data_IF_699491028120
#
_entry.id   IF_699491028120
#
_cell.length_a   1.000
_cell.length_b   1.000
_cell.length_c   1.000
_cell.angle_alpha   90.00
_cell.angle_beta   90.00
_cell.angle_gamma   90.00
#
_symmetry.space_group_name_H-M   'P 1'
#
loop_
_entity.id
_entity.type
_entity.pdbx_description
1 polymer ?
#
# COMPACT_ATOMS: atom_id res chain seq x y z
N UNK A 1 18.45 -36.73 -12.38
CA UNK A 1 17.85 -37.07 -10.95
C UNK A 1 17.78 -36.48 -10.20
N UNK A 2 16.31 -36.10 -9.98
CA UNK A 2 15.43 -35.01 -8.85
C UNK A 2 16.05 -33.81 -8.88
N UNK A 3 14.77 -32.61 -9.09
CA UNK A 3 15.12 -31.47 -8.21
C UNK A 3 14.11 -31.22 -7.25
N UNK A 4 14.61 -30.53 -6.16
CA UNK A 4 13.90 -30.60 -4.79
C UNK A 4 13.65 -28.75 -4.32
N UNK A 5 12.37 -28.58 -4.63
CA UNK A 5 11.90 -27.26 -4.01
C UNK A 5 10.61 -26.50 -4.30
N UNK A 6 9.59 -26.94 -5.13
CA UNK A 6 8.46 -25.96 -4.94
C UNK A 6 7.89 -26.58 -3.89
N UNK A 7 7.26 -25.30 -3.04
CA UNK A 7 6.10 -25.62 -1.94
C UNK A 7 5.97 -24.63 -0.70
N UNK A 8 5.34 -23.54 -1.20
CA UNK A 8 4.27 -23.21 0.18
C UNK A 8 3.47 -21.97 -0.67
N UNK A 9 2.48 -22.31 -1.11
CA UNK A 9 0.74 -21.60 -0.97
C UNK A 9 -0.02 -23.11 -1.18
N UNK A 10 -0.07 -23.19 0.08
CA UNK A 10 -1.65 -23.92 0.58
C UNK A 10 -2.82 -23.39 1.18
N UNK A 11 -3.44 -22.80 0.34
CA UNK A 11 -4.89 -22.85 0.61
C UNK A 11 -5.81 -24.05 1.23
N UNK A 12 -6.49 -23.63 2.27
CA UNK A 12 -7.23 -24.89 2.93
C UNK A 12 -8.38 -25.07 1.57
N UNK A 13 -8.47 -26.37 1.27
CA UNK A 13 -9.67 -27.12 0.40
C UNK A 13 -10.31 -27.80 1.55
N UNK A 14 -11.42 -27.39 1.98
CA UNK A 14 -12.69 -27.73 2.54
C UNK A 14 -13.06 -28.92 1.32
N UNK A 15 -13.32 -30.52 1.95
CA UNK A 15 -14.09 -31.43 1.53
C UNK A 15 -15.38 -30.95 1.22
N UNK A 16 -15.75 -31.53 0.76
CA UNK A 16 -17.61 -31.44 -0.08
C UNK A 16 -18.43 -32.80 0.38
N UNK A 17 -18.79 -33.25 1.99
CA UNK A 17 -20.30 -33.59 1.72
C UNK A 17 -21.15 -33.37 1.52
N UNK A 18 -21.92 -34.17 0.58
CA UNK A 18 -23.46 -33.73 0.51
C UNK A 18 -24.87 -33.64 1.76
N UNK A 19 -25.44 -32.70 1.78
CA UNK A 19 -26.65 -33.17 2.61
C UNK A 19 -28.33 -31.98 2.00
N UNK A 20 -28.85 -32.47 0.97
CA UNK A 20 -29.53 -31.75 0.38
C UNK A 20 -30.71 -31.21 1.70
N UNK A 21 -31.10 -29.74 1.17
CA UNK A 21 -32.72 -29.40 0.56
C UNK A 21 -32.97 -27.94 0.70
N UNK A 22 -33.96 -27.83 -0.07
CA UNK A 22 -34.81 -26.64 -0.15
C UNK A 22 -34.14 -24.91 -0.02
N UNK A 23 -35.35 -23.99 -0.96
CA UNK A 23 -34.64 -22.35 -1.00
C UNK A 23 -35.27 -21.73 -0.44
N UNK A 24 -35.04 -20.50 0.95
CA UNK A 24 -35.09 -19.42 1.13
C UNK A 24 -34.54 -18.26 0.54
N UNK A 25 -35.03 -17.33 0.02
CA UNK A 25 -34.94 -15.66 0.41
C UNK A 25 -33.88 -14.88 -0.24
N UNK A 26 -33.31 -14.27 -0.99
CA UNK A 26 -32.97 -13.03 -1.39
C UNK A 26 -33.90 -12.04 -0.38
N UNK A 27 -32.79 -11.17 0.78
CA UNK A 27 -33.16 -10.01 0.90
C UNK A 27 -33.18 -9.21 0.24
N UNK A 28 -34.37 -8.35 -0.53
CA UNK A 28 -33.96 -6.94 -0.78
C UNK A 28 -34.40 -5.76 -0.38
N UNK A 29 -33.39 -4.75 -0.43
CA UNK A 29 -33.42 -3.57 -0.47
C UNK A 29 -35.16 -3.05 -0.32
N UNK A 30 -35.59 -2.44 0.99
CA UNK A 30 -37.09 -1.99 1.14
C UNK A 30 -36.72 -0.35 0.86
N UNK A 31 -36.95 -0.49 -0.31
CA UNK A 31 -37.15 1.37 -0.75
C UNK A 31 -38.71 1.66 -0.35
N UNK A 32 -39.10 2.08 0.30
CA UNK A 32 -40.52 2.73 0.36
C UNK A 32 -40.70 3.77 -0.94
N UNK A 33 -41.22 3.27 -1.72
CA UNK A 33 -42.18 4.29 -2.42
C UNK A 33 -43.91 3.84 -2.35
N UNK A 34 -44.65 4.83 -2.36
CA UNK A 34 -46.20 4.65 -2.06
C UNK A 34 -46.32 5.47 -3.63
N UNK A 35 -47.10 4.86 -4.34
CA UNK A 35 -48.39 4.86 -5.87
C UNK A 35 -49.31 4.14 -5.26
N UNK A 36 -50.19 5.31 -5.45
CA UNK A 36 -51.72 4.96 -5.91
C UNK A 36 -52.07 4.31 -7.21
N UNK A 37 -52.48 3.16 -7.26
CA UNK A 37 -53.58 2.79 -8.17
C UNK A 37 -54.02 1.36 -8.55
N UNK A 38 -54.82 1.22 -8.13
CA UNK A 38 -55.76 0.34 -8.95
C UNK A 38 -57.19 -0.47 -8.29
N UNK A 39 -58.15 0.04 -8.82
CA UNK A 39 -59.58 -0.40 -8.34
C UNK A 39 -60.35 -0.65 -9.63
N UNK A 40 -60.25 -1.64 -9.88
CA UNK A 40 -61.64 -2.20 -11.13
C UNK A 40 -61.29 -3.01 -11.41
N UNK A 41 -61.91 -4.58 -10.93
CA UNK A 41 -62.83 -5.57 -12.15
C UNK A 41 -63.81 -5.87 -11.27
N UNK A 42 -65.05 -5.98 -11.21
CA UNK A 42 -66.11 -7.36 -11.48
C UNK A 42 -66.54 -8.02 -10.17
N UNK A 43 -67.27 -8.01 -9.24
CA UNK A 43 -68.95 -7.66 -8.96
C UNK A 43 -69.15 -9.75 -9.88
N UNK A 44 -69.53 -10.51 -8.44
CA UNK A 44 -69.79 -11.63 -8.76
C UNK A 44 -71.49 -10.94 -7.98
N UNK A 45 -72.26 -11.66 -8.49
CA UNK A 45 -73.80 -10.97 -8.13
C UNK A 45 -74.52 -12.48 -7.28
N UNK A 46 -74.95 -12.24 -6.30
CA UNK A 46 -75.50 -13.51 -5.68
C UNK A 46 -76.95 -11.94 -4.66
N UNK A 47 -77.98 -13.22 -4.87
CA UNK A 47 -79.28 -12.27 -3.91
C UNK A 47 -79.89 -13.12 -2.92
N UNK A 48 -80.27 -12.67 -1.69
CA UNK A 48 -79.96 -12.43 -0.62
C UNK A 48 -81.14 -13.60 0.17
N UNK A 49 -80.53 -14.20 1.17
CA UNK A 49 -81.81 -15.64 2.11
C UNK A 49 -81.03 -15.46 3.47
N UNK A 50 -81.97 -14.64 4.48
CA UNK A 50 -82.36 -14.92 5.72
C UNK A 50 -81.05 -15.57 6.56
N UNK A 51 -80.66 -14.30 7.23
CA UNK A 51 -80.29 -14.52 8.96
C UNK A 51 -79.83 -13.28 9.43
N UNK A 52 -81.32 -12.44 9.92
CA UNK A 52 -81.82 -11.53 10.75
C UNK A 52 -81.76 -12.51 12.02
N UNK A 53 -80.72 -12.81 13.00
CA UNK A 53 -80.82 -13.01 13.86
C UNK A 53 -79.67 -13.08 15.00
N UNK A 54 -78.60 -12.44 14.11
CA UNK A 54 -77.38 -12.82 15.11
C UNK A 54 -76.24 -11.62 14.82
N UNK A 55 -76.47 -10.30 14.87
CA UNK A 55 -75.71 -9.33 14.83
C UNK A 55 -76.66 -8.29 15.39
N UNK A 56 -77.38 -8.77 16.88
CA UNK A 56 -78.21 -7.52 17.20
C UNK A 56 -77.88 -7.69 19.36
N UNK A 57 -76.66 -7.99 19.03
CA UNK A 57 -75.54 -7.27 19.77
C UNK A 57 -74.19 -6.29 19.50
N UNK A 58 -73.55 -5.48 20.37
CA UNK A 58 -72.65 -4.11 19.56
C UNK A 58 -73.14 -3.13 19.02
N UNK A 59 -74.40 -2.34 18.90
CA UNK A 59 -74.40 -1.61 18.62
C UNK A 59 -74.78 -0.28 19.47
N UNK A 60 -74.17 -0.50 20.82
CA UNK A 60 -73.96 0.86 21.21
C UNK A 60 -72.24 1.57 20.90
N UNK A 61 -72.56 2.25 20.10
CA UNK A 61 -71.48 3.58 19.48
C UNK A 61 -71.97 5.01 19.75
N UNK A 62 -71.66 5.49 21.16
CA UNK A 62 -72.16 6.74 21.57
C UNK A 62 -71.28 7.54 20.47
N UNK A 63 -71.70 9.26 19.41
CA UNK A 63 -71.45 9.75 18.55
C UNK A 63 -69.95 10.06 19.27
N UNK A 64 -68.64 9.74 18.95
CA UNK A 64 -67.54 10.21 19.33
C UNK A 64 -67.06 11.40 19.18
N UNK A 65 -67.48 12.42 19.93
CA UNK A 65 -67.48 13.59 20.21
C UNK A 65 -66.20 14.60 19.04
N UNK A 66 -66.40 15.30 17.74
CA UNK A 66 -65.39 15.97 17.23
C UNK A 66 -64.13 16.49 18.27
N UNK A 67 -64.14 17.00 19.16
CA UNK A 67 -63.30 16.82 20.39
C UNK A 67 -62.24 15.71 20.81
N UNK A 68 -62.93 14.55 20.62
CA UNK A 68 -62.43 13.14 20.43
C UNK A 68 -61.49 12.67 19.61
N UNK A 69 -62.05 13.05 18.34
CA UNK A 69 -61.61 12.70 17.27
C UNK A 69 -59.98 13.61 17.05
N UNK A 70 -60.07 14.87 17.61
CA UNK A 70 -59.00 15.79 17.56
C UNK A 70 -58.03 15.69 18.42
N UNK A 71 -58.28 15.33 19.73
CA UNK A 71 -57.78 14.75 20.84
C UNK A 71 -57.12 13.63 20.40
N UNK A 72 -57.29 12.71 19.41
CA UNK A 72 -56.96 11.43 19.53
C UNK A 72 -55.76 11.69 17.63
N UNK A 73 -55.72 12.88 16.95
CA UNK A 73 -55.01 12.66 15.59
C UNK A 73 -54.38 13.80 16.72
N UNK A 74 -54.10 14.66 17.24
CA UNK A 74 -52.71 15.41 17.94
C UNK A 74 -52.02 14.58 18.59
N UNK A 75 -52.86 13.61 19.64
CA UNK A 75 -51.93 12.44 20.47
C UNK A 75 -51.17 11.61 19.02
N UNK A 76 -51.33 11.44 17.97
CA UNK A 76 -50.92 10.49 17.03
C UNK A 76 -49.97 11.60 16.61
N UNK A 77 -49.74 12.58 15.94
CA UNK A 77 -49.15 13.81 15.59
C UNK A 77 -47.77 13.94 16.64
N UNK A 78 -48.25 14.05 18.33
CA UNK A 78 -47.43 14.12 19.36
C UNK A 78 -46.34 12.88 19.36
N UNK A 79 -46.98 12.00 18.78
CA UNK A 79 -46.28 9.89 18.92
C UNK A 79 -45.59 9.82 17.59
N UNK A 80 -45.62 10.63 16.21
CA UNK A 80 -44.95 10.49 15.78
C UNK A 80 -43.48 11.31 15.49
N UNK A 81 -43.64 12.61 15.84
CA UNK A 81 -42.73 13.91 16.10
C UNK A 81 -41.68 13.05 17.58
N UNK A 82 -42.48 12.35 18.36
CA UNK A 82 -41.59 11.49 19.47
C UNK A 82 -40.83 10.69 18.96
N UNK A 83 -41.58 9.61 17.65
CA UNK A 83 -40.76 8.95 17.58
C UNK A 83 -39.58 9.30 16.43
N UNK A 84 -39.75 9.86 15.73
CA UNK A 84 -38.96 10.71 14.80
C UNK A 84 -37.92 11.53 15.47
N UNK A 85 -38.03 11.98 16.51
CA UNK A 85 -36.79 12.62 17.82
C UNK A 85 -36.19 11.81 18.00
N UNK A 86 -36.74 10.42 18.43
CA UNK A 86 -36.17 8.68 19.07
C UNK A 86 -35.70 8.51 17.70
N UNK A 87 -35.36 8.01 16.94
CA UNK A 87 -34.85 8.08 15.63
C UNK A 87 -33.86 8.81 15.38
N UNK A 88 -33.84 10.03 15.10
CA UNK A 88 -32.71 11.25 15.59
C UNK A 88 -32.11 11.23 16.31
N UNK A 89 -32.24 10.78 17.40
CA UNK A 89 -31.25 10.84 18.75
C UNK A 89 -30.20 9.17 18.79
N UNK A 90 -31.47 8.31 18.58
CA UNK A 90 -30.48 7.06 17.92
C UNK A 90 -29.95 7.22 17.25
N UNK A 91 -30.00 7.72 15.98
CA UNK A 91 -29.46 7.82 14.63
C UNK A 91 -27.90 8.84 14.80
N UNK A 92 -27.93 10.03 16.01
CA UNK A 92 -27.07 10.97 15.87
C UNK A 92 -26.25 9.99 17.47
N UNK A 93 -26.51 9.34 18.22
CA UNK A 93 -25.84 8.65 19.08
C UNK A 93 -25.38 7.73 18.48
N UNK A 94 -26.25 6.95 17.46
CA UNK A 94 -24.81 5.50 16.96
C UNK A 94 -24.13 6.12 15.60
N UNK A 95 -24.64 7.37 15.59
CA UNK A 95 -23.71 7.89 13.77
C UNK A 95 -21.87 8.53 14.51
N UNK A 96 -21.58 8.32 16.03
CA UNK A 96 -20.33 8.74 16.68
C UNK A 96 -19.79 6.72 17.07
N UNK A 97 -19.81 5.82 16.36
CA UNK A 97 -19.12 5.40 16.21
C UNK A 97 -17.90 5.31 15.34
N UNK A 98 -16.85 6.39 15.90
CA UNK A 98 -15.77 6.86 15.69
C UNK A 98 -15.02 5.62 14.83
N UNK A 99 -14.88 6.02 12.96
CA UNK A 99 -14.35 4.14 13.01
C UNK A 99 -13.20 4.19 13.50
N UNK A 100 -12.59 3.35 14.15
CA UNK A 100 -11.46 3.24 14.77
C UNK A 100 -10.26 2.96 13.21
N UNK A 101 -9.37 4.12 13.28
CA UNK A 101 -7.99 3.89 12.59
C UNK A 101 -7.15 3.03 12.93
N UNK A 102 -6.83 2.04 11.95
CA UNK A 102 -5.85 1.21 11.63
C UNK A 102 -4.72 2.46 11.42
N UNK A 103 -3.46 1.54 11.76
CA UNK A 103 -1.89 1.58 11.09
C UNK A 103 -1.13 0.61 10.95
N UNK A 104 -0.27 1.09 9.51
CA UNK A 104 0.19 0.58 9.59
C UNK A 104 2.35 1.49 9.09
N UNK A 105 3.20 0.38 8.82
CA UNK A 105 4.77 0.85 9.38
C UNK A 105 5.55 0.14 7.82
N UNK A 106 5.80 0.97 7.17
CA UNK A 106 6.66 0.99 5.72
C UNK A 106 8.00 1.32 5.96
N UNK A 107 9.09 0.31 6.32
CA UNK A 107 10.35 0.95 6.16
C UNK A 107 10.86 0.37 4.56
N UNK A 108 11.39 1.81 3.65
CA UNK A 108 11.75 1.73 2.57
C UNK A 108 13.30 1.87 2.60
N UNK A 109 14.12 0.51 2.93
CA UNK A 109 15.31 0.55 2.93
C UNK A 109 15.95 0.94 1.37
N UNK A 110 16.15 2.27 0.84
CA UNK A 110 16.79 2.30 -0.18
C UNK A 110 18.11 2.59 -0.18
N UNK A 111 18.86 2.05 -1.43
CA UNK A 111 20.38 2.00 -1.57
C UNK A 111 20.97 3.71 -0.95
N UNK A 112 20.26 4.78 -0.94
CA UNK A 112 21.06 5.97 -0.38
C UNK A 112 20.59 6.59 1.08
N UNK A 113 19.23 5.96 1.72
CA UNK A 113 19.31 6.08 2.90
C UNK A 113 17.79 5.24 3.23
N UNK A 114 17.17 4.91 4.13
CA UNK A 114 15.98 4.31 4.59
C UNK A 114 15.16 5.49 5.37
N UNK A 115 13.81 5.40 4.40
CA UNK A 115 12.72 6.05 5.02
C UNK A 115 11.78 4.72 5.76
N UNK A 116 11.09 5.77 6.89
CA UNK A 116 9.88 5.16 7.70
C UNK A 116 8.85 5.46 7.56
N UNK A 117 7.61 5.16 6.92
CA UNK A 117 6.50 5.80 6.98
C UNK A 117 5.10 5.22 7.68
N UNK A 118 4.72 6.18 8.59
CA UNK A 118 3.38 5.78 9.10
C UNK A 118 2.16 6.05 8.30
N UNK A 119 1.52 4.53 7.68
CA UNK A 119 0.00 5.08 7.30
C UNK A 119 -0.94 4.75 8.19
N UNK A 120 -2.35 5.52 8.27
CA UNK A 120 -3.40 5.10 8.92
C UNK A 120 -4.81 5.06 7.71
N UNK A 121 -5.56 4.05 8.07
CA UNK A 121 -6.70 4.10 7.23
C UNK A 121 -8.23 3.68 8.51
N UNK A 122 -9.07 3.49 7.98
CA UNK A 122 -10.47 3.52 9.00
C UNK A 122 -10.41 2.27 8.78
N UNK A 123 -10.77 1.41 9.46
CA UNK A 123 -10.21 -0.21 9.99
C UNK A 123 -11.32 -1.10 8.44
N UNK A 124 -12.76 -0.34 8.38
CA UNK A 124 -13.09 -1.00 7.26
C UNK A 124 -12.90 -0.93 5.99
N UNK A 125 -12.56 -1.94 5.10
CA UNK A 125 -12.08 -1.97 3.74
C UNK A 125 -13.25 -2.55 2.63
N UNK A 126 -12.94 -1.46 1.62
CA UNK A 126 -14.54 -2.04 0.60
C UNK A 126 -13.60 -3.27 -0.31
N UNK A 127 -13.97 -3.95 -0.78
CA UNK A 127 -13.67 -4.91 -1.84
C UNK A 127 -11.72 -5.07 -1.45
N UNK A 128 -11.55 -5.53 -0.42
CA UNK A 128 -9.88 -6.11 -0.21
C UNK A 128 -9.14 -4.73 0.02
N UNK A 129 -9.86 -3.78 -0.83
CA UNK A 129 -9.11 -2.14 -0.78
C UNK A 129 -9.71 -1.09 0.37
N UNK A 130 -8.65 0.10 1.08
CA UNK A 130 -8.86 0.60 1.86
C UNK A 130 -8.24 1.80 1.23
N UNK A 131 -8.71 3.28 1.78
CA UNK A 131 -8.37 4.67 1.76
C UNK A 131 -7.33 4.72 2.50
N UNK A 132 -5.87 4.86 2.00
CA UNK A 132 -4.69 4.59 3.24
C UNK A 132 -4.13 6.09 2.99
N UNK A 133 -3.67 6.84 4.26
CA UNK A 133 -3.11 7.90 4.18
C UNK A 133 -2.25 7.77 4.87
N UNK A 134 -0.70 8.55 4.11
CA UNK A 134 0.27 8.90 5.19
C UNK A 134 0.56 9.90 6.26
N UNK A 135 0.41 9.40 7.16
CA UNK A 135 0.41 10.77 8.31
C UNK A 135 1.31 11.17 8.95
N UNK A 136 2.98 9.96 8.64
CA UNK A 136 4.31 10.50 9.00
C UNK A 136 5.42 10.08 8.21
N UNK A 137 6.30 10.50 7.84
CA UNK A 137 7.16 9.98 7.20
C UNK A 137 8.74 10.55 7.84
N UNK A 138 9.52 9.45 8.04
CA UNK A 138 10.97 10.10 8.70
C UNK A 138 11.66 9.45 7.61
N UNK A 139 12.65 10.16 7.25
CA UNK A 139 14.06 10.22 6.77
C UNK A 139 15.02 9.56 7.39
N UNK A 140 15.76 8.73 7.92
CA UNK A 140 16.85 8.25 8.46
C UNK A 140 18.06 8.79 7.94
N UNK A 141 18.13 9.59 8.54
CA UNK A 141 19.72 10.41 8.28
C UNK A 141 21.01 9.48 8.36
N UNK A 142 22.24 9.61 7.49
CA UNK A 142 23.23 8.84 7.29
C UNK A 142 22.51 7.93 5.98
N UNK A 143 24.12 6.97 5.65
CA UNK A 143 23.76 6.21 4.75
C UNK A 143 22.56 4.64 4.50
N UNK A 144 22.35 4.48 3.34
CA UNK A 144 21.54 3.35 3.35
C UNK A 144 21.99 2.19 4.00
N UNK A 145 21.01 1.60 4.39
CA UNK A 145 21.82 0.15 5.31
C UNK A 145 22.41 -1.01 4.65
N UNK A 146 22.95 -0.70 3.79
CA UNK A 146 24.14 -1.65 2.66
C UNK A 146 25.33 -1.28 3.38
N UNK A 147 25.37 -0.08 3.72
CA UNK A 147 26.90 0.47 4.01
C UNK A 147 27.07 0.50 5.56
N UNK A 148 26.10 -0.64 6.10
CA UNK A 148 26.47 -1.29 7.37
C UNK A 148 27.71 -1.95 7.56
N UNK A 149 28.21 -2.07 8.87
CA UNK A 149 29.25 -3.42 8.76
C UNK A 149 30.36 -3.30 8.55
N UNK A 150 30.90 -1.81 8.06
CA UNK A 150 32.38 -1.58 7.51
C UNK A 150 32.89 -0.73 8.71
N UNK A 151 32.27 0.21 9.21
CA UNK A 151 32.79 1.15 10.39
C UNK A 151 31.70 1.02 11.40
N UNK A 152 31.97 0.72 12.50
CA UNK A 152 31.17 0.87 13.69
C UNK A 152 31.07 2.44 14.21
N UNK A 153 31.67 2.76 14.19
CA UNK A 153 31.32 4.69 14.81
C UNK A 153 30.20 4.88 13.53
N UNK A 154 30.37 4.91 12.32
CA UNK A 154 28.76 5.00 11.57
C UNK A 154 27.64 4.26 11.60
N UNK A 155 28.08 3.02 11.74
CA UNK A 155 26.74 2.29 12.43
C UNK A 155 25.92 2.68 13.44
N UNK A 156 26.42 2.51 14.70
CA UNK A 156 26.39 3.33 15.61
C UNK A 156 25.31 4.62 15.25
N UNK A 157 25.84 5.55 14.41
CA UNK A 157 25.20 6.85 14.36
C UNK A 157 23.84 6.37 13.34
N UNK A 158 23.85 5.21 12.95
CA UNK A 158 22.75 5.17 11.42
C UNK A 158 21.73 4.60 12.45
N UNK A 159 22.01 3.50 13.30
CA UNK A 159 21.19 3.14 14.04
C UNK A 159 20.75 3.86 14.95
N UNK A 160 21.09 4.53 15.47
CA UNK A 160 21.06 6.03 16.45
C UNK A 160 19.72 6.64 15.68
N UNK A 161 20.12 7.22 14.35
CA UNK A 161 18.89 7.56 14.03
C UNK A 161 18.13 6.74 13.45
N UNK A 162 18.25 5.75 13.02
CA UNK A 162 16.82 4.57 12.50
C UNK A 162 15.96 4.61 13.53
N UNK A 163 16.64 4.43 14.77
CA UNK A 163 15.75 3.86 16.15
C UNK A 163 14.96 5.24 16.75
N UNK A 164 15.84 6.45 16.35
CA UNK A 164 15.27 7.82 16.76
C UNK A 164 14.03 8.28 15.66
N UNK A 165 13.13 7.75 14.32
CA UNK A 165 12.53 7.39 13.37
C UNK A 165 11.82 6.34 14.54
N UNK A 166 12.10 5.41 14.47
CA UNK A 166 10.96 4.41 14.92
C UNK A 166 10.30 5.44 16.67
N UNK A 167 11.13 5.78 17.18
CA UNK A 167 10.83 6.31 18.55
C UNK A 167 9.48 7.13 18.09
N UNK A 168 9.62 8.42 17.10
CA UNK A 168 9.02 9.15 16.55
C UNK A 168 7.49 8.72 16.05
N UNK A 169 7.88 7.82 15.51
CA UNK A 169 6.45 7.13 14.47
C UNK A 169 5.79 6.29 15.80
N UNK A 170 6.46 5.74 16.60
CA UNK A 170 5.68 5.01 17.99
C UNK A 170 4.91 5.99 18.47
N UNK A 171 5.42 6.78 18.84
CA UNK A 171 4.79 8.48 19.63
C UNK A 171 3.62 8.91 19.14
N UNK A 172 3.64 8.71 17.64
CA UNK A 172 2.60 9.04 17.01
C UNK A 172 1.37 8.50 16.98
N UNK A 173 1.48 7.07 17.07
CA UNK A 173 0.72 5.84 17.18
C UNK A 173 -0.37 5.81 18.69
N UNK A 174 -1.52 5.73 19.07
CA UNK A 174 -2.03 5.49 20.03
C UNK A 174 -1.47 4.33 20.55
N UNK A 175 -1.62 4.18 21.85
CA UNK A 175 -1.22 3.13 22.58
C UNK A 175 -1.54 2.10 22.91
N UNK A 176 -2.79 2.16 22.25
CA UNK A 176 -3.97 0.89 22.75
C UNK A 176 -3.58 0.43 21.26
N UNK A 177 -3.28 0.72 19.94
CA UNK A 177 -3.02 0.53 18.17
C UNK A 177 -1.86 0.29 18.02
N UNK A 178 -0.35 0.21 19.01
CA UNK A 178 0.39 -0.53 18.81
C UNK A 178 0.58 -1.67 18.55
N UNK A 179 0.04 -2.43 19.87
CA UNK A 179 0.15 -4.05 19.27
C UNK A 179 -0.89 -4.48 18.07
N UNK A 180 -2.10 -3.59 17.27
CA UNK A 180 -2.76 -4.40 15.88
C UNK A 180 -1.43 -3.51 14.80
N UNK A 181 -0.56 -2.69 15.00
CA UNK A 181 0.00 -1.98 14.27
C UNK A 181 0.65 -2.98 13.62
N UNK A 182 0.72 -3.31 12.22
CA UNK A 182 1.85 -3.92 11.24
C UNK A 182 2.91 -3.49 10.84
N UNK A 183 4.47 -3.94 11.06
CA UNK A 183 5.37 -3.22 10.44
C UNK A 183 5.92 -4.41 9.19
N UNK A 184 6.49 -3.75 8.41
CA UNK A 184 7.43 -4.06 7.14
C UNK A 184 8.60 -3.57 7.03
N UNK A 185 9.70 -4.27 6.52
CA UNK A 185 10.86 -4.00 6.04
C UNK A 185 11.18 -4.18 4.56
N UNK A 186 11.26 -3.33 3.85
CA UNK A 186 11.81 -3.89 2.21
C UNK A 186 12.71 -2.98 1.99
N UNK A 187 14.05 -4.29 2.15
CA UNK A 187 15.42 -3.10 1.36
C UNK A 187 15.04 -3.05 -0.46
N UNK A 188 15.78 -2.49 -1.04
CA UNK A 188 16.04 -2.63 -2.59
C UNK A 188 17.31 -2.63 -3.19
N UNK A 189 17.21 -2.53 -4.25
CA UNK A 189 18.75 -2.25 -5.32
C UNK A 189 20.28 -2.07 -4.34
N UNK A 190 20.56 -1.33 -3.40
CA UNK A 190 21.37 -0.71 -2.39
C UNK A 190 21.75 -2.82 -1.85
N UNK A 191 20.85 -3.22 -1.26
CA UNK A 191 21.02 -4.24 -0.84
C UNK A 191 20.80 -5.83 -1.61
N UNK A 192 20.24 -5.36 -2.61
CA UNK A 192 20.66 -6.43 -3.88
C UNK A 192 21.83 -6.35 -4.55
N UNK A 193 22.45 -5.39 -4.78
CA UNK A 193 24.10 -4.77 -4.89
C UNK A 193 25.23 -5.22 -4.09
N UNK A 194 24.56 -5.34 -2.47
CA UNK A 194 25.18 -5.83 -1.53
C UNK A 194 25.39 -7.52 -1.56
N UNK A 195 23.93 -8.05 -1.33
CA UNK A 195 23.71 -9.27 -1.62
C UNK A 195 24.71 -10.38 -2.65
N UNK A 196 24.78 -9.44 -3.84
CA UNK A 196 25.62 -10.25 -4.90
C UNK A 196 27.19 -10.12 -4.64
N UNK A 197 27.60 -8.78 -3.87
CA UNK A 197 29.00 -8.39 -3.27
C UNK A 197 29.60 -9.56 -2.33
N UNK A 198 28.75 -9.30 -1.02
CA UNK A 198 28.78 -9.78 0.26
C UNK A 198 27.89 -10.67 0.66
N UNK A 199 27.31 -11.75 0.28
CA UNK A 199 26.10 -12.26 0.85
C UNK A 199 25.79 -12.31 2.69
N UNK A 200 27.34 -12.55 2.94
CA UNK A 200 27.48 -12.98 4.72
C UNK A 200 26.85 -11.54 5.50
N UNK A 201 27.71 -10.62 4.78
CA UNK A 201 27.39 -9.34 5.36
C UNK A 201 25.96 -8.84 5.29
N UNK A 202 25.62 -8.60 4.15
CA UNK A 202 24.03 -8.69 3.44
C UNK A 202 23.13 -9.43 4.61
N UNK A 203 23.37 -10.71 5.15
CA UNK A 203 22.58 -11.65 5.67
C UNK A 203 22.77 -10.47 7.32
N UNK A 204 23.39 -10.76 7.80
CA UNK A 204 24.07 -10.19 8.79
C UNK A 204 23.55 -8.89 9.31
N UNK A 205 23.21 -8.17 8.33
CA UNK A 205 22.79 -6.81 8.40
C UNK A 205 20.81 -6.66 8.81
N UNK A 206 20.48 -7.66 7.45
CA UNK A 206 18.93 -8.46 7.40
C UNK A 206 18.78 -8.99 9.21
N UNK A 207 19.55 -9.72 9.40
CA UNK A 207 19.10 -10.42 10.95
C UNK A 207 19.17 -9.70 12.00
N UNK A 208 20.46 -8.66 12.15
CA UNK A 208 20.24 -7.90 13.29
C UNK A 208 18.81 -6.62 12.89
N UNK A 209 18.29 -6.73 11.74
CA UNK A 209 17.07 -5.89 11.36
C UNK A 209 16.30 -6.75 11.84
N UNK A 210 16.24 -7.97 11.38
CA UNK A 210 15.01 -8.38 11.72
C UNK A 210 15.11 -8.53 13.64
N UNK A 211 15.95 -8.62 14.28
CA UNK A 211 16.11 -9.11 15.62
C UNK A 211 15.64 -7.63 16.51
N UNK A 212 15.85 -6.70 15.93
CA UNK A 212 15.81 -5.06 16.56
C UNK A 212 14.08 -4.81 16.47
N UNK A 213 13.64 -5.02 14.63
CA UNK A 213 12.35 -4.98 14.34
C UNK A 213 11.02 -5.70 15.27
N UNK A 214 11.47 -7.24 15.52
CA UNK A 214 10.81 -8.37 16.24
C UNK A 214 10.78 -8.02 17.91
N UNK A 215 11.42 -6.87 18.25
CA UNK A 215 11.55 -6.36 19.75
C UNK A 215 10.79 -5.10 20.04
N UNK A 216 10.11 -4.86 18.89
CA UNK A 216 8.86 -3.64 18.97
C UNK A 216 7.85 -4.01 19.85
N UNK A 217 7.16 -2.86 19.90
CA UNK A 217 5.51 -2.89 20.43
C UNK A 217 4.51 -2.98 19.12
N UNK A 218 4.89 -4.06 17.84
CA UNK A 218 4.25 -3.71 16.89
C UNK A 218 3.79 -5.24 16.29
N UNK A 219 3.06 -5.54 15.03
CA UNK A 219 3.28 -7.22 14.47
C UNK A 219 4.35 -7.07 13.55
N UNK A 220 5.46 -7.44 13.75
CA UNK A 220 6.48 -7.34 12.75
C UNK A 220 6.15 -8.60 12.03
N UNK A 221 6.02 -8.50 11.05
CA UNK A 221 5.79 -9.51 9.63
C UNK A 221 6.92 -9.97 8.74
N UNK A 222 7.69 -8.91 8.38
CA UNK A 222 8.89 -9.25 7.12
C UNK A 222 9.73 -8.35 7.39
N UNK A 223 11.08 -8.45 7.41
CA UNK A 223 12.02 -7.80 6.57
C UNK A 223 12.86 -8.56 5.29
N UNK A 224 13.09 -8.29 4.29
CA UNK A 224 13.49 -8.77 3.47
C UNK A 224 13.81 -7.98 2.02
N UNK A 225 14.64 -8.02 1.13
CA UNK A 225 15.08 -7.60 0.19
C UNK A 225 14.60 -7.99 -0.87
N UNK A 226 13.47 -7.02 -1.37
CA UNK A 226 13.01 -7.18 -2.12
C UNK A 226 13.23 -7.15 -3.64
N UNK A 227 12.34 -7.93 -4.41
CA UNK A 227 12.57 -8.11 -5.96
C UNK A 227 12.44 -6.59 -6.87
N UNK A 228 13.52 -6.51 -7.86
CA UNK A 228 13.05 -5.72 -8.81
C UNK A 228 11.57 -5.19 -9.71
N UNK A 229 10.91 -6.48 -9.52
CA UNK A 229 9.64 -6.58 -10.00
C UNK A 229 8.82 -6.25 -8.76
N UNK A 230 8.66 -6.44 -7.84
CA UNK A 230 8.32 -6.37 -6.36
C UNK A 230 8.36 -4.99 -6.21
N UNK A 231 9.42 -4.15 -6.21
CA UNK A 231 9.54 -2.36 -6.24
C UNK A 231 8.70 -1.70 -7.18
N UNK A 232 8.90 -2.28 -8.75
CA UNK A 232 8.09 -1.41 -10.06
C UNK A 232 6.55 -2.02 -9.47
N UNK A 233 6.25 -2.99 -9.01
CA UNK A 233 4.77 -3.28 -8.63
C UNK A 233 4.33 -2.48 -7.41
N UNK A 234 4.82 -2.34 -6.65
CA UNK A 234 4.50 -1.57 -5.02
C UNK A 234 4.46 -0.17 -6.10
N UNK A 235 5.28 0.71 -6.64
CA UNK A 235 5.48 1.94 -7.09
C UNK A 235 4.04 2.03 -7.51
N UNK A 236 3.86 1.38 -8.95
CA UNK A 236 2.31 1.04 -9.99
C UNK A 236 1.15 1.09 -8.93
N UNK A 237 1.25 0.56 -7.88
CA UNK A 237 -0.20 -0.10 -7.33
C UNK A 237 -0.39 1.28 -6.15
N UNK A 238 0.77 1.68 -5.48
CA UNK A 238 0.53 3.20 -4.64
C UNK A 238 -0.09 4.20 -5.76
N UNK A 239 0.28 4.69 -7.11
CA UNK A 239 -0.13 5.08 -7.85
C UNK A 239 -1.67 5.28 -8.48
N UNK A 240 -1.74 3.88 -8.68
CA UNK A 240 -3.22 3.72 -8.85
C UNK A 240 -4.54 3.34 -8.03
N UNK A 241 -4.38 3.25 -6.74
CA UNK A 241 -4.97 3.02 -5.33
C UNK A 241 -4.83 4.31 -4.37
N UNK A 242 -3.69 5.50 -4.88
CA UNK A 242 -3.95 6.96 -3.87
C UNK A 242 -5.00 7.58 -3.71
N UNK A 243 -5.72 7.43 -2.58
CA UNK A 243 -6.52 8.39 -2.62
C UNK A 243 -8.18 8.17 -2.92
N UNK A 244 -8.26 6.46 -3.20
CA UNK A 244 -9.13 6.06 -4.04
C UNK A 244 -10.09 4.88 -3.39
N UNK A 245 -11.24 5.27 -2.79
CA UNK A 245 -12.40 4.71 -2.32
C UNK A 245 -12.74 3.26 -3.00
N UNK A 246 -13.56 3.56 -4.35
CA UNK A 246 -13.87 2.60 -5.23
C UNK A 246 -12.77 3.07 -6.52
N UNK A 247 -12.73 2.55 -7.39
CA UNK A 247 -12.55 1.91 -8.52
C UNK A 247 -13.16 1.15 -9.63
N UNK A 248 -13.72 1.89 -10.51
CA UNK A 248 -14.90 1.33 -11.71
C UNK A 248 -14.14 0.29 -12.36
N UNK A 249 -14.45 -0.61 -12.62
CA UNK A 249 -14.63 -1.77 -13.81
C UNK A 249 -13.65 -0.89 -15.12
N UNK A 250 -12.69 -1.46 -15.33
CA UNK A 250 -12.14 -0.58 -16.56
C UNK A 250 -11.48 0.33 -16.42
N UNK A 251 -11.37 1.19 -15.48
CA UNK A 251 -10.85 2.24 -15.34
C UNK A 251 -9.22 2.38 -16.13
N UNK A 252 -9.21 3.50 -16.64
CA UNK A 252 -7.42 2.86 -16.91
C UNK A 252 -6.76 3.19 -16.09
N UNK A 253 -5.53 2.41 -15.92
CA UNK A 253 -4.14 2.86 -14.89
C UNK A 253 -3.37 3.73 -15.58
N UNK A 254 -2.77 4.38 -14.84
CA UNK A 254 -1.25 5.22 -15.24
C UNK A 254 -0.22 3.96 -14.83
N UNK A 255 0.79 4.37 -15.63
CA UNK A 255 2.15 3.81 -15.87
C UNK A 255 3.01 4.46 -14.36
N UNK A 256 4.13 3.69 -13.59
CA UNK A 256 4.81 3.91 -13.05
C UNK A 256 6.38 4.10 -12.87
N UNK A 257 7.30 5.04 -13.42
CA UNK A 257 8.78 4.98 -13.33
C UNK A 257 9.23 5.69 -12.32
N UNK A 258 10.32 4.54 -11.56
CA UNK A 258 11.42 4.93 -10.98
C UNK A 258 12.15 4.83 -10.71
N UNK A 259 13.08 5.79 -10.45
CA UNK A 259 14.48 6.63 -10.49
C UNK A 259 14.81 6.38 -8.46
N UNK A 260 15.70 4.93 -8.62
CA UNK A 260 16.01 5.32 -7.33
C UNK A 260 18.08 4.97 -7.66
N UNK A 261 18.45 5.13 -6.69
CA UNK A 261 19.73 5.29 -6.18
C UNK A 261 21.08 4.48 -7.36
N UNK A 262 20.43 3.38 -7.08
CA UNK A 262 20.89 1.81 -7.68
C UNK A 262 20.18 0.69 -9.01
N UNK A 263 19.08 1.62 -8.85
CA UNK A 263 17.77 0.42 -9.73
C UNK A 263 16.66 1.98 -10.49
N UNK A 264 16.41 1.39 -11.68
CA UNK A 264 15.38 2.33 -12.26
C UNK A 264 14.43 1.09 -12.78
N UNK A 265 13.12 1.15 -12.40
CA UNK A 265 11.72 0.35 -12.64
C UNK A 265 10.76 1.05 -13.38
N UNK A 266 10.31 0.08 -14.22
CA UNK A 266 9.03 0.89 -15.27
C UNK A 266 8.06 -0.32 -15.12
N UNK A 267 6.70 0.32 -14.66
CA UNK A 267 5.58 -0.98 -14.68
C UNK A 267 4.05 -0.04 -14.72
N UNK A 268 3.72 -1.14 -15.78
CA UNK A 268 2.14 -0.54 -15.91
C UNK A 268 1.67 -1.84 -16.32
N UNK A 269 -0.06 -1.72 -16.22
CA UNK A 269 -1.23 -3.01 -16.76
C UNK A 269 -1.30 -3.12 -18.22
N UNK A 270 -1.44 -4.15 -18.37
CA UNK A 270 -1.41 -4.73 -20.13
C UNK A 270 -2.83 -5.42 -19.70
N UNK A 271 -3.65 -5.27 -20.97
CA UNK A 271 -4.82 -5.87 -21.72
C UNK A 271 -4.61 -7.17 -22.04
N UNK A 272 -4.24 -8.30 -21.80
CA UNK A 272 -3.44 -9.78 -22.94
C UNK A 272 -2.96 -9.99 -21.42
N UNK A 273 -3.50 -11.20 -21.39
CA UNK A 273 -2.58 -12.23 -20.44
C UNK A 273 -0.98 -12.89 -20.85
N UNK A 274 -0.76 -12.15 -20.81
CA UNK A 274 0.89 -12.18 -21.34
C UNK A 274 1.52 -12.98 -19.66
N UNK A 275 1.98 -13.65 -20.44
CA UNK A 275 3.53 -14.41 -18.95
C UNK A 275 4.53 -14.03 -19.36
N UNK A 276 5.67 -14.70 -18.31
CA UNK A 276 7.05 -14.39 -18.00
C UNK A 276 7.36 -13.83 -17.14
N UNK A 277 8.51 -13.47 -16.83
CA UNK A 277 9.25 -13.61 -15.53
C UNK A 277 9.24 -11.84 -15.04
N UNK A 278 8.21 -11.17 -16.34
CA UNK A 278 7.94 -9.48 -15.55
C UNK A 278 6.95 -9.35 -15.68
N UNK A 279 5.97 -10.55 -15.35
CA UNK A 279 4.22 -10.56 -16.04
C UNK A 279 3.88 -10.54 -14.71
N UNK A 280 3.21 -9.46 -13.91
CA UNK A 280 3.09 -9.87 -12.21
C UNK A 280 1.50 -10.16 -12.00
N UNK A 281 0.57 -11.04 -12.21
CA UNK A 281 -0.73 -11.50 -11.37
C UNK A 281 -1.31 -10.27 -9.79
N UNK A 282 -1.97 -9.62 -9.87
CA UNK A 282 -2.49 -9.51 -8.78
C UNK A 282 -3.73 -8.72 -9.19
N UNK A 283 -4.42 -8.99 -7.72
CA UNK A 283 -6.31 -8.10 -7.93
C UNK A 283 -6.09 -6.88 -6.92
N UNK A 284 -6.91 -5.62 -8.09
CA UNK A 284 -6.90 -4.44 -6.95
C UNK A 284 -8.22 -4.35 -6.88
N UNK A 285 -9.18 -3.95 -5.40
CA UNK A 285 -9.91 -3.99 -6.11
C UNK A 285 -11.50 -4.25 -6.57
N UNK A 286 -11.38 -5.68 -5.88
CA UNK A 286 -11.78 -7.25 -6.87
C UNK A 286 -11.34 -7.15 -7.81
N UNK A 287 -10.68 -6.48 -9.25
CA UNK A 287 -10.09 -7.29 -10.23
C UNK A 287 -8.87 -7.29 -11.01
N UNK A 288 -8.72 -7.99 -11.42
CA UNK A 288 -7.55 -8.79 -11.77
C UNK A 288 -7.00 -8.20 -12.92
N UNK A 289 -5.60 -7.87 -12.48
CA UNK A 289 -4.52 -6.88 -13.43
C UNK A 289 -3.45 -8.07 -13.71
N UNK A 290 -2.89 -7.97 -15.03
CA UNK A 290 -1.64 -8.09 -15.07
C UNK A 290 -1.09 -6.82 -15.57
N UNK A 291 0.15 -6.86 -14.38
CA UNK A 291 1.34 -5.41 -14.51
C UNK A 291 2.55 -6.18 -15.65
N UNK A 292 3.25 -5.22 -16.35
CA UNK A 292 4.12 -5.66 -16.72
C UNK A 292 5.22 -4.96 -15.64
N UNK A 293 6.32 -5.21 -15.28
CA UNK A 293 7.48 -4.41 -14.59
C UNK A 293 8.59 -5.18 -14.88
N UNK A 294 9.36 -4.02 -15.15
CA UNK A 294 11.05 -4.41 -15.25
C UNK A 294 11.69 -3.66 -14.17
N UNK A 295 13.05 -3.95 -13.66
CA UNK A 295 13.94 -3.47 -12.82
C UNK A 295 15.54 -3.44 -13.41
N UNK A 296 16.06 -2.47 -13.87
CA UNK A 296 17.38 -1.78 -14.67
C UNK A 296 18.16 -1.78 -12.90
N UNK A 297 18.42 -3.18 -13.19
CA UNK A 297 19.70 -2.91 -11.24
C UNK A 297 20.99 -1.72 -12.18
N UNK A 298 21.72 -1.57 -11.29
CA UNK A 298 22.92 -0.66 -12.07
C UNK A 298 22.53 0.68 -12.73
N UNK A 299 21.16 0.86 -13.09
CA UNK A 299 20.96 2.20 -13.60
C UNK A 299 20.09 2.88 -13.19
N UNK A 300 20.28 2.81 -11.66
CA UNK A 300 19.54 4.12 -10.76
C UNK A 300 20.82 5.61 -10.98
N UNK A 301 20.48 6.25 -10.41
CA UNK A 301 20.99 7.69 -10.65
C UNK A 301 22.85 7.70 -10.29
N UNK A 302 22.99 6.96 -9.32
CA UNK A 302 24.46 7.13 -8.21
C UNK A 302 25.01 5.65 -9.75
N UNK A 303 24.22 5.06 -9.42
CA UNK A 303 25.00 3.96 -10.09
C UNK A 303 25.24 4.09 -11.61
N UNK A 304 24.44 5.03 -11.99
CA UNK A 304 24.59 5.52 -13.73
C UNK A 304 25.63 6.37 -13.64
N UNK A 305 25.53 7.30 -12.82
CA UNK A 305 26.79 8.34 -12.69
C UNK A 305 28.47 7.70 -12.44
N UNK A 306 28.56 6.38 -11.49
CA UNK A 306 29.34 5.49 -11.45
C UNK A 306 29.99 4.94 -12.61
N UNK A 307 29.03 4.45 -13.68
CA UNK A 307 29.50 4.38 -14.85
C UNK A 307 29.58 5.10 -15.94
N UNK A 308 29.54 6.30 -15.98
CA UNK A 308 29.84 7.13 -16.65
C UNK A 308 30.96 7.97 -16.16
N UNK A 309 31.58 7.99 -14.94
CA UNK A 309 32.84 8.36 -14.35
C UNK A 309 33.91 7.33 -14.57
N UNK A 310 33.50 6.37 -14.33
CA UNK A 310 34.09 4.80 -15.47
C UNK A 310 34.75 5.08 -16.77
N UNK A 311 33.61 5.45 -17.31
CA UNK A 311 33.95 5.80 -18.93
C UNK A 311 34.75 6.98 -18.99
N UNK A 312 34.52 8.01 -18.14
CA UNK A 312 35.25 9.34 -18.91
C UNK A 312 36.87 8.95 -18.08
N UNK A 313 36.98 8.10 -17.29
CA UNK A 313 38.66 7.96 -16.41
C UNK A 313 39.42 7.19 -17.67
N UNK A 314 38.63 6.09 -17.94
CA UNK A 314 39.29 5.18 -19.40
C UNK A 314 39.12 5.77 -20.46
N UNK A 315 38.80 7.08 -21.06
CA UNK A 315 38.92 7.60 -22.24
C UNK A 315 39.89 8.79 -21.74
N UNK A 316 39.96 9.22 -20.45
CA UNK A 316 41.16 10.08 -20.66
C UNK A 316 42.24 10.02 -20.70
N UNK A 317 43.43 10.64 -21.48
CA UNK A 317 44.68 10.55 -21.97
C UNK A 317 45.38 11.16 -20.68
N UNK A 318 44.75 11.83 -20.25
CA UNK A 318 46.28 12.44 -18.65
C UNK A 318 44.73 11.82 -17.28
N UNK A 319 46.29 11.23 -16.96
CA UNK A 319 45.34 10.51 -15.06
C UNK A 319 45.43 11.49 -14.31
N UNK A 320 46.10 13.03 -14.20
CA UNK A 320 45.90 14.05 -13.39
C UNK A 320 44.64 14.99 -13.46
N UNK A 321 44.29 14.97 -15.17
CA UNK A 321 43.59 15.81 -15.41
C UNK A 321 42.40 14.94 -16.75
N UNK A 322 41.15 14.90 -15.89
CA UNK A 322 40.10 14.11 -16.27
C UNK A 322 38.93 15.05 -16.19
N UNK A 323 38.52 15.42 -17.86
CA UNK A 323 37.73 16.24 -17.95
C UNK A 323 36.51 14.95 -18.23
N UNK A 324 35.25 16.07 -17.51
CA UNK A 324 34.08 15.26 -17.37
C UNK A 324 32.69 16.56 -18.47
N UNK A 325 32.19 15.83 -19.37
CA UNK A 325 31.43 17.17 -20.22
C UNK A 325 29.64 16.52 -19.50
N UNK A 326 29.90 15.64 -18.49
CA UNK A 326 28.58 16.05 -17.69
C UNK A 326 28.74 16.96 -16.76
N UNK A 327 29.57 17.35 -16.26
CA UNK A 327 29.69 18.73 -14.76
C UNK A 327 29.55 20.21 -16.07
N UNK A 328 29.05 21.07 -14.21
CA UNK A 328 29.34 22.32 -15.30
C UNK A 328 30.53 22.71 -15.20
N UNK A 329 30.75 23.75 -15.93
CA UNK A 329 32.01 24.33 -16.45
C UNK A 329 32.87 24.78 -15.42
N UNK A 330 33.92 24.46 -15.09
CA UNK A 330 34.98 25.08 -14.21
C UNK A 330 34.54 24.62 -12.36
N UNK A 331 33.67 23.27 -12.41
CA UNK A 331 33.43 22.19 -11.28
C UNK A 331 34.43 21.34 -11.00
N UNK A 332 35.33 21.38 -10.41
CA UNK A 332 36.44 20.55 -9.69
C UNK A 332 36.20 19.95 -8.83
N UNK A 333 36.75 18.32 -8.56
CA UNK A 333 36.33 17.77 -7.60
C UNK A 333 37.13 16.52 -7.98
N UNK A 334 37.74 15.84 -6.63
CA UNK A 334 38.76 15.14 -6.23
C UNK A 334 37.81 13.81 -5.74
N UNK A 335 38.30 12.71 -6.64
CA UNK A 335 37.51 11.39 -6.54
C UNK A 335 38.37 10.28 -5.55
N UNK A 336 38.42 9.64 -4.71
CA UNK A 336 38.67 8.14 -4.79
C UNK A 336 38.23 7.27 -5.39
N UNK A 337 39.05 6.14 -5.67
CA UNK A 337 38.89 5.01 -7.02
C UNK A 337 38.14 4.18 -6.30
N UNK A 338 37.65 4.03 -5.00
CA UNK A 338 36.53 3.69 -4.04
C UNK A 338 35.53 4.31 -4.43
N UNK A 339 35.12 5.55 -4.72
CA UNK A 339 33.71 6.50 -5.36
C UNK A 339 33.39 5.96 -6.80
N UNK A 340 34.61 5.34 -7.76
CA UNK A 340 34.06 4.33 -8.88
C UNK A 340 33.58 3.19 -8.71
N UNK A 341 35.06 2.20 -8.00
CA UNK A 341 34.98 0.75 -8.24
C UNK A 341 34.58 0.34 -7.13
N UNK A 342 33.87 0.62 -5.62
CA UNK A 342 33.47 0.07 -5.04
C UNK A 342 31.99 -0.01 -5.32
N UNK A 343 31.52 -1.06 -6.19
CA UNK A 343 30.04 -1.58 -6.52
C UNK A 343 29.79 -2.73 -7.61
N UNK A 344 29.20 -3.32 -7.58
CA UNK A 344 29.27 -4.50 -8.81
C UNK A 344 29.20 -3.88 -10.36
N UNK A 345 28.56 -3.08 -10.26
CA UNK A 345 28.42 -1.79 -11.44
C UNK A 345 29.39 -1.77 -12.58
N UNK A 346 30.40 -1.58 -11.57
CA UNK A 346 31.52 -1.15 -12.59
C UNK A 346 32.68 -2.40 -11.91
N UNK A 347 33.75 -2.29 -13.19
CA UNK A 347 34.78 -3.27 -12.99
C UNK A 347 36.04 -2.47 -12.76
N UNK A 348 36.64 -2.68 -11.62
CA UNK A 348 38.16 -2.46 -11.71
C UNK A 348 39.04 -2.39 -12.24
N UNK A 349 39.77 -1.87 -13.45
CA UNK A 349 40.59 -1.94 -14.21
C UNK A 349 41.65 -2.92 -13.24
N UNK A 350 42.17 -4.22 -14.53
CA UNK A 350 43.60 -4.73 -13.87
C UNK A 350 44.53 -3.88 -13.92
N UNK A 351 44.83 -3.20 -14.55
CA UNK A 351 46.41 -2.02 -15.17
C UNK A 351 46.56 -1.08 -13.87
N UNK A 352 47.64 -1.63 -13.04
CA UNK A 352 48.48 -0.80 -12.08
C UNK A 352 49.08 0.65 -12.52
N UNK A 353 49.22 0.45 -13.81
CA UNK A 353 49.53 1.88 -14.54
C UNK A 353 48.78 2.85 -14.49
N UNK A 354 47.21 2.97 -14.26
CA UNK A 354 46.49 3.51 -14.69
C UNK A 354 46.08 4.55 -13.09
N UNK A 355 45.49 3.22 -12.24
CA UNK A 355 44.96 3.89 -10.77
C UNK A 355 45.54 3.53 -9.80
N UNK A 356 47.06 4.07 -9.75
CA UNK A 356 47.21 3.68 -8.16
C UNK A 356 46.25 4.36 -7.04
N UNK A 357 46.37 3.15 -5.46
CA UNK A 357 45.60 3.78 -4.92
C UNK A 357 45.50 5.16 -4.30
N UNK A 358 45.22 6.13 -4.93
CA UNK A 358 45.50 7.28 -4.54
C UNK A 358 44.14 7.94 -5.45
N UNK A 359 43.59 9.02 -4.66
CA UNK A 359 42.51 10.35 -5.52
C UNK A 359 42.58 10.17 -6.85
N UNK A 360 41.84 10.34 -7.55
CA UNK A 360 41.68 10.79 -8.95
C UNK A 360 41.34 12.24 -9.15
N UNK A 361 41.79 13.09 -9.99
CA UNK A 361 40.84 14.56 -9.87
C UNK A 361 40.25 14.42 -11.06
N UNK A 362 39.36 14.66 -11.07
CA UNK A 362 38.05 14.80 -12.38
C UNK A 362 37.48 16.27 -12.49
N UNK A 363 38.04 16.70 -13.52
CA UNK A 363 38.02 18.48 -13.91
C UNK A 363 36.88 18.40 -15.03
N UNK A 364 35.70 19.48 -15.09
CA UNK A 364 35.29 19.74 -15.95
C UNK A 364 35.60 21.02 -17.17
N UNK A 365 35.56 19.98 -18.34
CA UNK A 365 36.08 21.04 -19.59
C UNK A 365 35.19 20.67 -20.79
N UNK A 366 34.35 21.28 -21.49
CA UNK A 366 34.16 21.47 -22.81
C UNK A 366 35.23 21.43 -23.65
N UNK A 367 35.39 20.73 -24.15
CA UNK A 367 36.07 19.99 -25.60
C UNK A 367 34.86 20.99 -26.50
N UNK A 368 35.18 21.94 -27.18
CA UNK A 368 34.57 22.56 -28.12
C UNK A 368 33.84 21.56 -29.39
N UNK A 369 32.10 21.29 -29.20
CA UNK A 369 32.26 21.09 -30.27
C UNK A 369 31.87 21.33 -31.63
#
# INVERSE_FOLDING_TARGET
>A
PAPVGQSLLQSPTLTTDSLSSSPSLCGSLVSCCVSSSFLQSHLTRIQPGSTNQLFKEMASKQPIGYKCCIAGVLLLLLASVAALVAVAVIQDTWGFKDYSYEYGIVIDSGSSRSNIYLYMWPGEKENETGVVTEQMNCGVAGNGISEMKVDKEKDAKSMAAFKGCIENITEAIPAEKRNTTTLFLGATAGMRLLQELDEQRSSEIMEDLREYLSSLPFIFQNASIISGQEEGLYGWITKNTWNKYVRPEGEKTVGSMDLGGASTQIAFAVQSNLSGPDYLPVKLYGYPYTVYTHSFLCYGKHEAGRMILDKVVRESSDPNYIPNPCYPEGYNVTLSASDIYDTQCNKKPNTTTQINNSSLWVLATRTSA
#
